data_IF_245841430087
#
_entry.id   IF_245841430087
#
_cell.length_a   1.000
_cell.length_b   1.000
_cell.length_c   1.000
_cell.angle_alpha   90.00
_cell.angle_beta   90.00
_cell.angle_gamma   90.00
#
_symmetry.space_group_name_H-M   'P 1'
#
loop_
_entity.id
_entity.type
_entity.pdbx_description
1 polymer ?
#
# COMPACT_ATOMS: atom_id res chain seq x y z
N UNK A 1 -33.31 22.67 -8.78
CA UNK A 1 -32.43 21.85 -9.42
C UNK A 1 -30.93 22.56 -8.94
N UNK A 2 -29.82 22.05 -7.73
CA UNK A 2 -28.84 22.13 -7.73
C UNK A 2 -27.75 21.52 -8.67
N UNK A 3 -27.31 22.20 -9.77
CA UNK A 3 -25.75 22.14 -10.62
C UNK A 3 -25.00 21.26 -9.58
N UNK A 4 -24.62 19.87 -9.93
CA UNK A 4 -23.47 19.22 -9.19
C UNK A 4 -22.30 20.01 -10.05
N UNK A 5 -21.40 20.46 -9.06
CA UNK A 5 -20.03 21.26 -9.67
C UNK A 5 -19.34 19.64 -10.67
N UNK A 6 -19.29 19.90 -11.80
CA UNK A 6 -18.41 18.74 -12.81
C UNK A 6 -17.09 18.82 -12.72
N UNK A 7 -16.43 19.43 -11.61
CA UNK A 7 -15.41 19.15 -11.06
C UNK A 7 -15.03 19.73 -10.07
N UNK A 8 -14.01 18.80 -9.40
CA UNK A 8 -13.85 19.46 -7.80
C UNK A 8 -12.23 18.83 -7.80
N UNK A 9 -11.70 20.48 -7.47
CA UNK A 9 -10.68 20.83 -7.32
C UNK A 9 -9.71 20.46 -6.01
N UNK A 10 -8.65 20.22 -5.66
CA UNK A 10 -7.66 19.64 -4.62
C UNK A 10 -8.00 18.69 -3.32
N UNK A 11 -8.63 17.83 -4.20
CA UNK A 11 -9.28 16.32 -2.96
C UNK A 11 -9.52 15.48 -4.19
N UNK A 12 -9.50 13.90 -3.27
CA UNK A 12 -9.44 12.79 -4.71
C UNK A 12 -11.18 12.76 -4.87
N UNK A 13 -11.48 12.26 -5.79
CA UNK A 13 -12.85 12.69 -6.88
C UNK A 13 -12.97 11.32 -6.73
N UNK A 14 -14.18 10.49 -5.95
CA UNK A 14 -14.80 9.73 -5.83
C UNK A 14 -16.39 9.29 -6.22
N UNK A 15 -17.15 8.06 -6.40
CA UNK A 15 -18.48 8.02 -6.60
C UNK A 15 -18.52 8.86 -8.34
N UNK A 16 -20.31 9.04 -8.09
CA UNK A 16 -20.39 9.64 -9.14
C UNK A 16 -19.83 11.27 -9.77
N UNK A 17 -19.18 11.48 -9.47
CA UNK A 17 -18.08 12.79 -9.86
C UNK A 17 -16.33 11.89 -10.62
N UNK A 18 -16.40 10.60 -10.62
CA UNK A 18 -15.55 9.99 -10.90
C UNK A 18 -15.68 9.37 -12.82
N UNK A 19 -15.65 10.68 -13.56
CA UNK A 19 -15.79 9.95 -15.17
C UNK A 19 -14.68 9.64 -15.47
N UNK A 20 -15.10 8.49 -16.47
CA UNK A 20 -14.42 7.48 -17.27
C UNK A 20 -12.62 6.71 -16.77
N UNK A 21 -12.33 6.32 -17.57
CA UNK A 21 -11.02 5.12 -17.16
C UNK A 21 -11.85 3.23 -16.54
N UNK A 22 -12.89 3.34 -17.04
CA UNK A 22 -13.68 2.24 -16.88
C UNK A 22 -12.52 0.40 -17.51
N UNK A 23 -12.02 1.20 -18.39
CA UNK A 23 -11.16 0.00 -18.75
C UNK A 23 -9.85 0.07 -17.67
N UNK A 24 -9.16 0.85 -17.35
CA UNK A 24 -7.71 1.13 -16.45
C UNK A 24 -8.66 0.06 -15.19
N UNK A 25 -10.02 0.54 -15.04
CA UNK A 25 -10.62 0.23 -13.14
C UNK A 25 -10.98 -1.67 -13.66
N UNK A 26 -11.16 -1.62 -14.57
CA UNK A 26 -11.42 -3.51 -14.49
C UNK A 26 -9.87 -4.01 -15.11
N UNK A 27 -8.82 -3.62 -15.40
CA UNK A 27 -8.18 -3.72 -15.74
C UNK A 27 -7.16 -4.05 -14.28
N UNK A 28 -7.21 -3.26 -13.17
CA UNK A 28 -7.00 -2.91 -12.02
C UNK A 28 -7.47 -3.98 -11.23
N UNK A 29 -8.86 -4.53 -11.12
CA UNK A 29 -9.48 -5.10 -10.69
C UNK A 29 -9.24 -6.78 -11.16
N UNK A 30 -8.98 -7.31 -12.33
CA UNK A 30 -8.48 -8.19 -12.72
C UNK A 30 -7.58 -8.62 -11.96
N UNK A 31 -6.63 -7.36 -11.79
CA UNK A 31 -5.02 -7.94 -11.49
C UNK A 31 -5.00 -8.36 -9.71
N UNK A 32 -5.78 -7.25 -9.15
CA UNK A 32 -6.05 -7.63 -7.99
C UNK A 32 -6.70 -8.78 -7.25
N UNK A 33 -7.35 -9.36 -8.30
CA UNK A 33 -8.35 -10.66 -7.95
C UNK A 33 -6.90 -11.76 -8.32
N UNK A 34 -5.97 -11.36 -9.45
CA UNK A 34 -5.28 -12.61 -10.21
C UNK A 34 -3.74 -12.94 -8.90
N UNK A 35 -3.91 -11.60 -8.33
CA UNK A 35 -2.86 -11.58 -7.52
C UNK A 35 -1.64 -11.07 -8.37
N UNK A 36 -1.70 -10.52 -9.31
CA UNK A 36 -1.00 -9.71 -9.90
C UNK A 36 -0.26 -8.42 -9.38
N UNK A 37 1.29 -8.28 -9.14
CA UNK A 37 1.43 -6.60 -9.06
C UNK A 37 1.35 -5.79 -9.87
N UNK A 38 1.21 -4.86 -9.50
CA UNK A 38 0.51 -3.15 -10.12
C UNK A 38 1.28 -2.31 -10.00
N UNK A 39 1.97 -1.69 -11.03
CA UNK A 39 2.70 -0.18 -10.72
C UNK A 39 2.17 0.85 -11.88
N UNK A 40 1.35 1.53 -11.14
CA UNK A 40 0.54 2.62 -11.99
C UNK A 40 1.53 3.88 -12.00
N UNK A 41 2.26 4.36 -13.47
CA UNK A 41 2.49 5.15 -13.88
C UNK A 41 2.00 6.66 -14.60
N UNK A 42 1.93 7.75 -13.80
CA UNK A 42 1.46 8.96 -14.51
C UNK A 42 1.66 10.38 -14.13
N UNK A 43 1.51 11.43 -14.77
CA UNK A 43 1.60 12.45 -14.21
C UNK A 43 0.95 12.96 -12.95
N UNK A 44 1.05 14.13 -12.41
CA UNK A 44 0.52 14.42 -11.47
C UNK A 44 -1.30 14.83 -11.79
N UNK A 45 -1.69 14.76 -10.80
CA UNK A 45 -3.24 14.77 -11.05
C UNK A 45 -4.17 14.18 -12.23
N UNK A 46 -3.79 13.39 -12.87
CA UNK A 46 -4.41 12.19 -13.22
C UNK A 46 -5.08 11.17 -13.04
N UNK A 47 -5.69 11.61 -11.25
CA UNK A 47 -6.79 10.45 -10.75
C UNK A 47 -6.36 9.30 -10.40
N UNK A 48 -4.97 9.27 -10.28
CA UNK A 48 -4.50 7.92 -9.84
C UNK A 48 -4.85 7.52 -8.28
N UNK A 49 -5.04 8.12 -7.30
CA UNK A 49 -6.20 7.91 -6.02
C UNK A 49 -7.00 7.70 -6.71
N UNK A 50 -8.04 8.35 -7.07
CA UNK A 50 -9.08 8.54 -7.04
C UNK A 50 -9.29 6.91 -7.76
N UNK A 51 -8.85 6.71 -8.88
CA UNK A 51 -8.87 5.16 -9.93
C UNK A 51 -8.69 4.05 -8.48
N UNK A 52 -7.64 3.68 -8.05
CA UNK A 52 -7.10 2.84 -7.26
C UNK A 52 -8.57 3.07 -5.76
N UNK A 53 -9.25 4.05 -5.07
CA UNK A 53 -10.01 4.18 -4.61
C UNK A 53 -11.13 3.60 -5.00
N UNK A 54 -11.64 3.73 -6.13
CA UNK A 54 -12.48 3.29 -7.47
C UNK A 54 -12.12 1.40 -7.14
N UNK A 55 -11.11 1.26 -7.74
CA UNK A 55 -11.07 -0.11 -7.88
C UNK A 55 -11.35 -0.77 -6.51
N UNK A 56 -10.36 -0.31 -5.04
CA UNK A 56 -11.60 -1.35 -4.02
C UNK A 56 -12.53 -0.91 -3.54
N UNK A 57 -13.64 0.04 -3.82
CA UNK A 57 -14.71 0.27 -3.89
C UNK A 57 -15.70 -0.79 -4.61
N UNK A 58 -14.64 -1.09 -5.64
CA UNK A 58 -15.80 -2.69 -6.60
C UNK A 58 -15.20 -3.74 -6.59
N UNK A 59 -14.07 -3.97 -5.70
CA UNK A 59 -13.60 -5.55 -5.26
C UNK A 59 -14.34 -5.92 -4.51
N UNK A 60 -15.84 -6.84 -4.76
CA UNK A 60 -16.71 -7.64 -4.02
C UNK A 60 -16.34 -9.27 -3.64
N UNK A 61 -14.60 -9.06 -2.81
CA UNK A 61 -14.65 -10.48 -2.80
C UNK A 61 -14.41 -10.72 -1.45
N UNK A 62 -14.68 -11.43 -0.30
CA UNK A 62 -14.30 -11.67 0.85
C UNK A 62 -13.12 -12.42 0.96
N UNK A 63 -12.64 -13.02 0.12
CA UNK A 63 -11.03 -14.01 0.20
C UNK A 63 -10.55 -12.82 0.16
N UNK A 64 -10.42 -11.57 -0.34
CA UNK A 64 -9.34 -10.65 -0.76
C UNK A 64 -9.51 -9.39 0.00
N UNK A 65 -8.66 -9.00 0.56
CA UNK A 65 -8.38 -7.72 1.66
C UNK A 65 -7.66 -7.07 1.02
N UNK A 66 -8.24 -5.43 0.68
CA UNK A 66 -6.99 -4.37 0.30
C UNK A 66 -6.83 -3.42 1.40
N UNK A 67 -5.54 -2.92 1.60
CA UNK A 67 -5.12 -2.40 2.23
C UNK A 67 -4.32 -1.26 1.65
N UNK A 68 -4.56 -0.07 2.21
CA UNK A 68 -4.30 1.50 1.77
C UNK A 68 -3.29 1.92 2.32
N UNK A 69 -2.25 2.61 2.21
CA UNK A 69 -1.12 3.25 2.87
C UNK A 69 -0.63 4.60 2.09
N UNK A 70 -0.32 5.77 2.40
CA UNK A 70 -0.11 7.20 1.99
C UNK A 70 1.52 7.14 2.74
N UNK A 71 2.78 6.94 2.05
CA UNK A 71 4.00 7.32 2.48
C UNK A 71 4.35 8.51 2.37
N UNK A 72 3.81 9.62 1.79
CA UNK A 72 4.10 10.85 1.48
C UNK A 72 4.77 11.38 2.24
N UNK A 73 4.58 11.45 3.82
CA UNK A 73 5.34 11.95 4.73
C UNK A 73 6.51 11.25 5.27
N UNK A 74 6.58 9.68 4.58
CA UNK A 74 7.84 8.96 5.76
C UNK A 74 9.15 10.00 5.17
N UNK A 75 9.56 10.05 5.98
CA UNK A 75 10.98 10.77 5.86
C UNK A 75 12.41 10.19 5.75
N UNK A 76 12.11 8.42 6.98
CA UNK A 76 13.08 7.50 6.77
C UNK A 76 12.29 5.81 6.47
N UNK A 77 13.42 5.07 6.95
CA UNK A 77 12.93 3.43 6.61
C UNK A 77 12.47 3.13 8.07
N UNK A 78 12.51 3.84 8.91
CA UNK A 78 11.93 3.88 10.17
C UNK A 78 10.23 4.47 10.72
N UNK A 79 10.28 5.40 9.43
CA UNK A 79 8.50 5.95 9.28
C UNK A 79 7.91 4.70 8.31
N UNK A 80 8.49 4.56 7.29
CA UNK A 80 7.76 3.36 6.61
C UNK A 80 7.57 2.10 7.31
N UNK A 81 8.57 1.50 7.58
CA UNK A 81 8.11 0.03 8.43
C UNK A 81 7.13 -0.09 9.33
N UNK A 82 6.92 1.29 10.55
CA UNK A 82 5.96 1.95 11.11
C UNK A 82 4.79 2.08 10.45
N UNK A 83 4.69 2.77 9.88
CA UNK A 83 3.42 3.05 9.11
C UNK A 83 2.86 1.82 8.29
N UNK A 84 3.63 1.10 7.22
CA UNK A 84 3.66 -0.71 7.25
C UNK A 84 2.80 -1.13 7.77
N UNK A 85 3.89 -1.44 8.90
CA UNK A 85 3.45 -2.15 10.21
C UNK A 85 1.88 -2.18 10.71
N UNK A 86 1.43 -0.82 11.20
CA UNK A 86 0.42 -0.23 11.71
C UNK A 86 -0.65 -0.44 10.52
N UNK A 87 -0.50 0.18 9.50
CA UNK A 87 -1.61 -0.27 8.36
C UNK A 87 -2.06 -1.55 8.09
N UNK A 88 -1.00 -2.66 7.84
CA UNK A 88 -1.65 -3.77 8.20
C UNK A 88 -2.08 -4.65 9.02
N UNK A 89 -1.81 -4.47 10.41
CA UNK A 89 -2.53 -4.82 11.42
C UNK A 89 -3.62 -3.92 11.73
N UNK A 90 -4.73 -2.95 11.50
CA UNK A 90 -5.75 -1.87 11.44
C UNK A 90 -6.43 -2.89 10.84
N UNK A 91 -5.84 -3.42 9.27
CA UNK A 91 -6.67 -4.14 8.46
C UNK A 91 -6.98 -5.41 9.06
N UNK A 92 -6.59 -5.80 10.12
CA UNK A 92 -7.27 -7.41 10.87
C UNK A 92 -8.17 -7.30 11.62
N UNK A 93 -8.76 -6.28 12.12
CA UNK A 93 -10.22 -6.42 13.17
C UNK A 93 -10.65 -4.86 13.22
N UNK A 94 -12.28 -5.42 13.48
CA UNK A 94 -13.00 -4.09 13.00
C UNK A 94 -13.47 -3.57 14.85
N UNK A 95 -12.69 -3.85 15.71
CA UNK A 95 -13.12 -3.48 17.21
C UNK A 95 -11.45 -2.95 18.12
N UNK A 96 -11.69 -1.91 18.34
CA UNK A 96 -10.38 -1.22 18.70
C UNK A 96 -9.67 -1.72 20.04
N UNK A 97 -10.45 -2.22 20.94
CA UNK A 97 -9.82 -2.75 22.46
C UNK A 97 -9.14 -4.19 22.53
N UNK A 98 -10.85 -4.79 21.89
CA UNK A 98 -10.55 -5.92 21.56
C UNK A 98 -9.35 -6.65 20.78
N UNK A 99 -9.34 -5.72 19.73
CA UNK A 99 -8.39 -5.85 18.69
C UNK A 99 -6.98 -5.73 18.97
N UNK A 100 -6.47 -4.96 19.86
CA UNK A 100 -4.98 -4.49 20.65
C UNK A 100 -4.72 -6.05 21.24
N UNK A 101 -5.26 -6.93 22.00
CA UNK A 101 -5.52 -7.97 22.39
C UNK A 101 -4.81 -8.86 21.70
N UNK A 102 -6.05 -9.21 20.82
CA UNK A 102 -5.83 -10.07 19.48
C UNK A 102 -4.99 -10.08 19.07
N UNK A 103 -4.87 -8.84 18.53
CA UNK A 103 -3.27 -8.32 18.01
C UNK A 103 -2.23 -8.78 18.32
N UNK A 104 -1.71 -8.63 19.55
CA UNK A 104 -0.81 -9.12 20.58
C UNK A 104 -0.46 -10.10 21.11
N UNK A 105 -1.77 -11.14 20.94
CA UNK A 105 -1.32 -12.53 20.68
C UNK A 105 -0.95 -13.16 19.42
N UNK A 106 -2.33 -12.31 18.54
CA UNK A 106 -1.66 -13.14 17.43
C UNK A 106 -0.57 -13.03 16.59
N UNK A 107 0.10 -11.73 16.72
CA UNK A 107 1.46 -10.90 16.43
C UNK A 107 2.64 -11.57 17.26
N UNK A 108 2.63 -12.75 18.72
CA UNK A 108 3.46 -13.28 19.30
C UNK A 108 3.26 -14.32 18.35
N UNK A 109 2.54 -14.61 18.08
CA UNK A 109 2.06 -16.36 17.53
C UNK A 109 2.98 -16.18 16.15
N UNK A 110 2.27 -15.26 15.24
CA UNK A 110 3.22 -14.81 13.87
C UNK A 110 4.69 -14.77 13.75
N UNK A 111 4.89 -13.53 14.84
CA UNK A 111 6.33 -13.07 14.39
C UNK A 111 6.39 -12.79 16.08
N UNK A 112 6.94 -13.38 16.91
CA UNK A 112 7.75 -13.54 17.70
C UNK A 112 8.45 -13.04 18.37
N UNK A 113 9.44 -12.26 17.67
CA UNK A 113 10.38 -11.26 17.43
C UNK A 113 10.20 -9.62 17.36
N UNK A 114 8.46 -9.37 17.15
CA UNK A 114 8.33 -8.35 17.59
C UNK A 114 7.62 -7.95 18.91
N UNK A 115 8.09 -6.92 19.29
CA UNK A 115 7.61 -6.26 20.60
C UNK A 115 7.01 -5.14 20.59
N UNK A 116 6.04 -4.84 21.23
CA UNK A 116 4.71 -3.99 21.03
C UNK A 116 4.87 -3.77 22.61
N UNK A 117 5.33 -1.87 22.68
CA UNK A 117 4.96 -0.95 23.21
C UNK A 117 3.84 0.40 23.17
N UNK A 118 2.73 -0.44 23.81
CA UNK A 118 1.67 1.12 23.58
C UNK A 118 2.06 2.08 24.55
N UNK A 119 2.04 2.92 23.87
CA UNK A 119 2.36 4.66 24.70
C UNK A 119 1.25 5.51 25.03
N UNK A 120 0.88 5.16 26.63
CA UNK A 120 -0.21 6.08 26.80
C UNK A 120 -1.13 7.01 26.80
N UNK A 121 -1.01 7.89 25.67
CA UNK A 121 -1.09 9.31 25.29
C UNK A 121 -1.74 9.66 24.20
N UNK A 122 -1.59 8.71 22.99
CA UNK A 122 -1.70 8.93 21.50
C UNK A 122 -2.48 8.71 21.67
N UNK A 123 -3.97 9.28 21.20
CA UNK A 123 -5.05 8.95 20.29
C UNK A 123 -4.94 7.98 19.02
N UNK A 124 -5.01 6.99 19.11
CA UNK A 124 -5.06 5.51 18.54
C UNK A 124 -3.68 5.88 17.60
N UNK A 125 -2.83 6.00 17.46
CA UNK A 125 -1.14 5.57 16.60
C UNK A 125 -0.66 4.34 17.75
N UNK A 126 -1.49 3.07 16.97
CA UNK A 126 -0.66 2.65 16.93
C UNK A 126 1.11 2.77 16.84
N UNK A 127 1.84 3.33 17.80
CA UNK A 127 3.18 3.55 18.08
C UNK A 127 3.34 2.02 18.09
N UNK A 128 4.42 0.95 17.15
CA UNK A 128 5.01 0.22 17.48
C UNK A 128 6.04 0.78 18.49
N UNK A 129 6.49 0.77 19.25
CA UNK A 129 7.76 1.50 19.85
C UNK A 129 8.74 0.38 19.74
N UNK A 130 9.54 0.91 18.14
CA UNK A 130 10.27 -0.25 17.39
C UNK A 130 11.66 0.85 17.46
N UNK A 131 12.19 0.60 18.72
CA UNK A 131 13.57 1.10 19.35
C UNK A 131 14.34 0.24 18.10
N UNK A 132 16.14 0.48 17.86
CA UNK A 132 16.45 0.39 16.70
C UNK A 132 16.96 -1.23 17.18
N UNK A 133 17.28 -1.57 18.56
CA UNK A 133 17.65 -2.57 19.12
C UNK A 133 16.80 -3.86 18.91
N UNK A 134 15.49 -3.72 18.89
CA UNK A 134 14.38 -4.58 18.91
C UNK A 134 13.69 -4.94 17.41
N UNK A 135 14.57 -4.42 16.74
CA UNK A 135 13.65 -4.31 14.89
C UNK A 135 14.27 -5.06 14.05
N UNK A 136 13.41 -5.89 13.49
CA UNK A 136 13.38 -6.68 12.37
C UNK A 136 12.49 -6.66 10.51
N UNK A 137 13.38 -5.93 10.18
CA UNK A 137 12.47 -5.01 8.67
C UNK A 137 12.37 -6.61 8.50
N UNK A 138 12.92 -7.24 8.24
CA UNK A 138 12.05 -8.56 7.21
C UNK A 138 10.78 -9.23 8.11
N UNK A 139 10.74 -9.43 9.49
CA UNK A 139 9.37 -9.63 10.34
C UNK A 139 8.53 -8.71 9.59
N UNK A 140 8.69 -7.45 9.87
CA UNK A 140 7.58 -6.54 9.73
C UNK A 140 7.23 -6.53 8.29
N UNK A 141 7.80 -6.73 7.04
CA UNK A 141 7.61 -6.89 5.82
C UNK A 141 6.80 -8.14 5.07
N UNK A 142 7.48 -9.28 6.23
CA UNK A 142 6.20 -10.36 6.34
C UNK A 142 5.06 -10.31 6.67
N UNK A 143 5.08 -9.35 7.57
CA UNK A 143 3.35 -9.99 8.30
C UNK A 143 2.10 -9.81 7.90
N UNK A 144 2.20 -8.97 6.32
CA UNK A 144 0.81 -9.28 5.50
C UNK A 144 1.13 -10.57 4.90
N UNK A 145 2.20 -11.21 4.64
CA UNK A 145 2.05 -12.76 3.64
C UNK A 145 1.69 -13.77 4.89
N UNK A 146 2.62 -13.82 6.40
CA UNK A 146 1.64 -14.24 7.51
C UNK A 146 0.26 -14.18 7.83
N UNK A 147 -0.20 -13.18 7.97
CA UNK A 147 -1.38 -12.83 7.82
C UNK A 147 -2.72 -13.79 7.20
N UNK A 148 -2.09 -13.13 6.00
CA UNK A 148 -2.83 -13.71 4.68
C UNK A 148 -2.52 -14.83 5.10
N UNK A 149 -2.10 -15.86 4.99
CA UNK A 149 -2.17 -17.26 4.91
C UNK A 149 -2.65 -17.96 5.90
N UNK A 150 -2.95 -17.33 7.30
CA UNK A 150 -3.32 -17.44 8.83
C UNK A 150 -4.72 -17.27 8.55
N UNK A 151 -5.21 -16.29 7.82
CA UNK A 151 -6.78 -16.23 7.63
C UNK A 151 -7.48 -16.71 6.40
N UNK A 152 -6.63 -17.30 5.95
CA UNK A 152 -6.80 -17.69 4.38
C UNK A 152 -7.02 -16.61 3.33
N UNK A 153 -7.09 -16.06 3.44
CA UNK A 153 -7.00 -14.44 2.23
C UNK A 153 -6.06 -14.27 1.70
N UNK A 154 -6.45 -13.70 0.17
CA UNK A 154 -5.24 -13.43 -0.29
C UNK A 154 -5.37 -11.43 0.46
N UNK A 155 -4.01 -10.69 -0.01
CA UNK A 155 -3.88 -9.55 0.61
C UNK A 155 -3.39 -8.56 -0.84
N UNK A 156 -4.17 -7.31 -0.88
CA UNK A 156 -3.57 -6.32 -1.75
C UNK A 156 -3.31 -5.27 -0.94
N UNK A 157 -1.81 -4.93 -1.40
CA UNK A 157 -0.98 -3.60 -0.57
C UNK A 157 -1.07 -2.14 -1.25
N UNK A 158 -1.96 -1.50 -1.36
CA UNK A 158 -1.78 -0.15 -2.10
C UNK A 158 -1.12 0.66 -1.71
N UNK A 159 0.25 0.74 -2.13
CA UNK A 159 1.25 2.23 -1.41
C UNK A 159 0.91 3.41 -2.52
N UNK A 160 1.01 4.31 -1.80
CA UNK A 160 0.52 5.55 -2.53
C UNK A 160 1.82 6.43 -2.24
N UNK A 161 2.31 7.51 -3.21
CA UNK A 161 3.55 8.16 -3.07
C UNK A 161 4.44 6.96 -2.72
N UNK A 162 5.17 5.79 -3.83
CA UNK A 162 5.61 5.04 -3.43
C UNK A 162 7.16 5.41 -3.75
N UNK A 163 6.99 6.51 -4.80
CA UNK A 163 8.61 7.12 -5.24
C UNK A 163 9.23 7.97 -3.82
N UNK A 164 8.54 8.14 -2.67
CA UNK A 164 9.32 8.84 -1.39
C UNK A 164 10.38 7.80 -0.92
N UNK A 165 10.61 6.18 -1.14
CA UNK A 165 11.28 5.14 -0.91
C UNK A 165 12.94 5.75 -1.74
N UNK A 166 12.44 6.17 -2.74
CA UNK A 166 13.94 7.01 -3.62
C UNK A 166 14.44 7.85 -2.80
N UNK A 167 13.87 8.86 -1.96
CA UNK A 167 14.20 10.29 -1.12
C UNK A 167 15.17 9.73 -0.17
N UNK A 168 14.72 8.52 0.79
CA UNK A 168 15.65 7.62 1.56
C UNK A 168 16.82 7.89 1.59
N UNK A 169 17.75 8.16 2.63
CA UNK A 169 19.13 8.12 2.67
C UNK A 169 20.01 6.59 2.34
N UNK A 170 19.12 5.49 2.69
CA UNK A 170 19.63 4.18 2.16
C UNK A 170 18.79 3.56 1.18
N UNK A 171 18.41 4.03 0.04
CA UNK A 171 17.22 4.13 -0.87
C UNK A 171 17.38 2.74 -1.73
N UNK A 172 18.85 2.39 -2.45
CA UNK A 172 18.62 1.22 -2.43
C UNK A 172 19.01 0.18 -1.61
N UNK A 173 19.58 0.68 -0.37
CA UNK A 173 19.05 -0.66 0.48
C UNK A 173 18.18 -0.90 0.85
N UNK A 174 17.26 -0.40 1.05
CA UNK A 174 15.81 -0.17 1.47
C UNK A 174 15.02 -1.00 0.44
N UNK A 175 15.02 -0.72 -0.80
CA UNK A 175 14.76 -1.28 -2.37
C UNK A 175 14.99 -2.69 -2.01
N UNK A 176 16.66 -2.80 -1.99
CA UNK A 176 16.60 -4.16 -1.91
C UNK A 176 15.87 -5.10 -1.20
N UNK A 177 15.83 -4.84 0.15
CA UNK A 177 15.16 -5.38 1.05
C UNK A 177 13.45 -5.94 1.20
N UNK A 178 13.43 -4.79 0.54
CA UNK A 178 12.15 -4.72 0.60
C UNK A 178 11.38 -5.67 -0.82
N UNK A 179 12.08 -5.41 -2.04
CA UNK A 179 11.82 -6.58 -2.80
C UNK A 179 12.50 -8.09 -2.74
N UNK A 180 13.33 -7.84 -1.58
CA UNK A 180 14.67 -9.31 -1.48
C UNK A 180 13.21 -10.27 -0.49
N UNK A 181 12.11 -9.53 0.45
CA UNK A 181 11.13 -10.22 0.86
C UNK A 181 9.75 -10.25 -0.31
N UNK A 182 9.16 -9.61 -0.22
CA UNK A 182 7.91 -9.35 -1.28
C UNK A 182 8.21 -10.00 -2.12
N UNK A 183 8.95 -10.16 -2.90
CA UNK A 183 8.81 -11.13 -4.27
C UNK A 183 8.46 -12.55 -4.12
N UNK A 184 8.81 -13.18 -2.52
CA UNK A 184 8.73 -14.52 -2.09
C UNK A 184 7.11 -14.44 -1.70
N UNK A 185 6.24 -13.22 -1.27
CA UNK A 185 4.95 -13.55 -1.07
C UNK A 185 4.23 -14.36 -1.77
N UNK A 186 2.88 -15.09 -1.95
CA UNK A 186 2.18 -15.69 -2.28
C UNK A 186 0.61 -15.72 -2.09
N UNK A 187 0.68 -15.28 -1.10
CA UNK A 187 -0.96 -14.63 -0.81
C UNK A 187 -0.70 -13.24 -0.80
N UNK A 188 0.35 -12.53 -0.79
CA UNK A 188 0.15 -10.91 -0.96
C UNK A 188 0.67 -10.55 -2.14
N UNK A 189 -0.36 -9.61 -3.22
CA UNK A 189 0.23 -8.89 -4.30
C UNK A 189 0.50 -7.20 -3.89
N UNK A 190 0.87 -6.42 -4.69
CA UNK A 190 1.38 -5.58 -4.50
C UNK A 190 0.87 -4.05 -5.75
N UNK A 191 0.17 -2.69 -4.91
CA UNK A 191 -0.38 -1.71 -6.03
C UNK A 191 1.07 -0.67 -5.67
N UNK A 192 1.69 -0.36 -6.39
CA UNK A 192 2.69 0.87 -5.91
C UNK A 192 1.88 1.86 -7.44
N UNK A 193 1.92 3.08 -6.68
CA UNK A 193 1.78 4.25 -7.15
C UNK A 193 2.23 5.66 -6.98
N UNK A 194 2.52 6.53 -7.78
CA UNK A 194 3.18 7.97 -7.10
C UNK A 194 2.24 9.21 -7.83
N UNK A 195 2.97 9.98 -7.68
CA UNK A 195 3.01 11.67 -8.13
C UNK A 195 4.19 11.65 -9.35
N UNK A 196 5.59 11.53 -8.42
CA UNK A 196 6.85 11.77 -9.49
C UNK A 196 6.99 10.86 -10.50
N UNK A 197 6.38 11.24 -11.49
CA UNK A 197 6.70 10.14 -12.74
C UNK A 197 7.90 9.27 -12.94
N UNK A 198 8.73 10.57 -13.34
CA UNK A 198 10.49 9.93 -13.20
C UNK A 198 11.21 9.41 -12.69
N UNK A 199 10.63 9.72 -11.04
CA UNK A 199 11.27 8.86 -10.03
C UNK A 199 10.48 6.91 -10.01
N UNK A 200 9.52 6.84 -10.18
CA UNK A 200 8.69 5.66 -10.27
C UNK A 200 9.53 4.75 -11.58
N UNK A 201 9.31 5.84 -12.73
CA UNK A 201 10.55 5.06 -13.96
C UNK A 201 11.27 5.02 -13.79
N UNK A 202 12.19 5.39 -13.03
CA UNK A 202 13.23 4.93 -12.27
C UNK A 202 13.90 3.57 -11.72
N UNK A 203 12.91 3.54 -10.42
CA UNK A 203 12.44 2.55 -9.54
C UNK A 203 12.23 1.29 -10.29
N UNK A 204 11.46 1.51 -11.19
CA UNK A 204 10.75 0.11 -11.72
C UNK A 204 11.04 -0.05 -13.10
N UNK A 205 11.66 0.86 -14.18
CA UNK A 205 12.07 0.84 -15.38
C UNK A 205 13.38 0.35 -15.64
N UNK A 206 14.20 1.02 -14.36
CA UNK A 206 15.51 1.03 -14.91
C UNK A 206 16.16 -0.45 -14.47
N UNK A 207 16.67 -0.96 -15.15
CA UNK A 207 17.63 -2.64 -14.86
C UNK A 207 18.69 -2.89 -13.89
N UNK A 208 19.26 -1.27 -12.93
CA UNK A 208 19.94 -1.70 -12.36
C UNK A 208 19.12 -1.66 -10.74
N UNK A 209 18.02 -1.02 -10.97
CA UNK A 209 17.34 -1.02 -9.50
C UNK A 209 16.20 -2.32 -9.04
N UNK A 210 15.96 -2.45 -7.92
CA UNK A 210 15.73 -3.81 -7.21
C UNK A 210 14.38 -4.04 -7.89
N UNK A 211 13.43 -3.15 -7.95
CA UNK A 211 12.40 -3.36 -8.42
C UNK A 211 12.10 -3.57 -10.05
N UNK A 212 12.78 -3.61 -10.80
CA UNK A 212 12.90 -4.08 -12.34
C UNK A 212 11.71 -5.07 -12.58
N UNK A 213 11.05 -4.81 -13.45
CA UNK A 213 10.04 -6.03 -13.92
C UNK A 213 9.65 -6.58 -12.30
N UNK A 214 8.97 -5.96 -11.54
CA UNK A 214 8.23 -7.00 -10.04
C UNK A 214 6.72 -7.04 -10.43
N UNK A 215 6.12 -5.95 -10.99
CA UNK A 215 4.85 -6.39 -11.47
C UNK A 215 4.49 -5.63 -12.50
N UNK A 216 3.13 -5.52 -13.17
CA UNK A 216 2.75 -4.77 -14.77
C UNK A 216 2.45 -3.79 -14.49
N UNK A 217 3.02 -2.67 -15.32
CA UNK A 217 3.05 -1.53 -15.24
C UNK A 217 1.55 -1.01 -16.16
N UNK A 218 1.67 -0.33 -15.59
CA UNK A 218 -0.12 1.26 -16.41
C UNK A 218 0.54 2.33 -16.31
N UNK A 219 -0.06 2.63 -17.69
CA UNK A 219 0.54 4.04 -17.77
C UNK A 219 -0.73 4.76 -17.93
N UNK A 220 -0.68 5.87 -17.07
CA UNK A 220 -1.88 6.75 -17.57
C UNK A 220 -2.12 7.56 -18.01
N UNK A 221 -2.34 8.05 -19.32
CA UNK A 221 -3.11 8.74 -20.34
C UNK A 221 -3.55 9.83 -20.16
N UNK A 222 -3.73 10.64 -20.30
CA UNK A 222 -4.69 12.08 -20.36
C UNK A 222 -5.87 11.52 -20.65
N UNK A 223 -7.55 11.86 -19.97
CA UNK A 223 -8.86 11.71 -20.53
C UNK A 223 -8.92 12.43 -21.82
N UNK A 224 -9.37 12.22 -22.73
CA UNK A 224 -9.50 12.93 -23.91
C UNK A 224 -10.56 13.60 -23.87
N UNK A 225 -10.44 14.74 -24.16
CA UNK A 225 -11.79 16.41 -24.06
C UNK A 225 -12.65 15.55 -25.19
N UNK A 226 -13.48 14.92 -25.16
CA UNK A 226 -14.57 15.54 -26.36
C UNK A 226 -14.60 16.44 -26.83
#
# INVERSE_FOLDING_TARGET
KVMEKAFVYGMSVGGNNFTDRIEETKRIKLDFENGINVILISPRRMGKTSLIKKVISEVDNPMIKIVYMDIYDCRSEYDFYNRFAETIMKSTGNHLEQVMENIKRFLVRVSPKLSFSPEPNSEFSISLGITPKNYSPEEILNLPERIAKEQGIRMVVCIDEFQQIGEFTNSLTIQKRLRGVWQHHQNVSYCFFGSKKHLMENIFQSRRMPFYQFGEMLHLKCIPTE
#
